data_IF_639101810645
#
_entry.id   IF_639101810645
#
_cell.length_a   1.000
_cell.length_b   1.000
_cell.length_c   1.000
_cell.angle_alpha   90.00
_cell.angle_beta   90.00
_cell.angle_gamma   90.00
#
_symmetry.space_group_name_H-M   'P 1'
#
loop_
_entity.id
_entity.type
_entity.pdbx_description
1 polymer ?
#
# COMPACT_ATOMS: atom_id res chain seq x y z
N UNK A 1 8.93 2.56 24.92
CA UNK A 1 6.94 2.79 24.72
C UNK A 1 6.96 3.06 23.43
N UNK A 2 6.68 1.76 22.59
CA UNK A 2 6.17 1.76 21.02
C UNK A 2 5.02 3.07 20.78
N UNK A 3 5.66 3.96 20.48
CA UNK A 3 4.34 5.41 19.68
C UNK A 3 3.76 4.65 18.90
N UNK A 4 2.60 3.94 18.88
CA UNK A 4 1.82 3.98 17.65
C UNK A 4 1.59 5.18 17.13
N UNK A 5 1.62 5.38 15.77
CA UNK A 5 1.88 6.83 15.23
C UNK A 5 -0.58 6.79 15.31
N UNK A 6 -0.77 7.67 15.67
CA UNK A 6 -1.93 8.03 15.74
C UNK A 6 -2.75 8.12 14.58
N UNK A 7 -3.77 7.60 14.61
CA UNK A 7 -4.63 7.30 14.08
C UNK A 7 -5.06 8.15 12.59
N UNK A 8 -4.29 7.82 11.39
CA UNK A 8 -4.82 8.77 10.24
C UNK A 8 -5.35 7.80 9.58
N UNK A 9 -7.05 8.10 9.37
CA UNK A 9 -7.57 7.67 8.20
C UNK A 9 -6.87 8.02 6.84
N UNK A 10 -6.07 7.08 6.59
CA UNK A 10 -5.43 6.61 5.13
C UNK A 10 -6.49 7.06 3.97
N UNK A 11 -6.66 8.32 3.34
CA UNK A 11 -7.35 7.24 1.93
C UNK A 11 -6.50 6.94 0.51
N UNK A 12 -6.65 5.67 0.21
CA UNK A 12 -6.56 5.39 -0.81
C UNK A 12 -7.19 5.52 -2.28
N UNK A 13 -6.24 5.83 -3.17
CA UNK A 13 -7.18 6.36 -4.63
C UNK A 13 -7.37 4.54 -5.06
N UNK A 14 -8.63 4.75 -6.32
CA UNK A 14 -8.84 3.50 -7.03
C UNK A 14 -7.05 2.69 -7.07
N UNK A 15 -6.59 3.63 -7.91
CA UNK A 15 -5.36 3.04 -8.45
C UNK A 15 -4.08 2.35 -7.64
N UNK A 16 -4.08 3.08 -6.24
CA UNK A 16 -3.22 2.36 -5.05
C UNK A 16 -4.39 1.46 -4.28
N UNK A 17 -5.42 1.21 -4.47
CA UNK A 17 -5.84 0.56 -3.53
C UNK A 17 -6.24 -0.91 -4.28
N UNK A 18 -6.37 -1.07 -5.50
CA UNK A 18 -6.00 -2.13 -6.34
C UNK A 18 -4.55 -2.42 -6.59
N UNK A 19 -3.56 -1.71 -6.86
CA UNK A 19 -2.14 -2.33 -5.95
C UNK A 19 -1.89 -2.96 -5.12
N UNK A 20 -2.73 -2.48 -3.93
CA UNK A 20 -2.40 -2.40 -2.48
C UNK A 20 -3.14 -3.55 -2.19
N UNK A 21 -4.45 -3.90 -2.76
CA UNK A 21 -4.98 -5.81 -2.41
C UNK A 21 -4.54 -6.77 -3.24
N UNK A 22 -3.37 -6.32 -4.46
CA UNK A 22 -2.37 -7.62 -5.17
C UNK A 22 -1.62 -7.74 -4.12
N UNK A 23 -1.32 -6.60 -3.19
CA UNK A 23 0.61 -6.81 -2.10
C UNK A 23 -0.17 -7.47 -1.46
N UNK A 24 -1.47 -6.94 -0.35
CA UNK A 24 -1.72 -7.96 0.34
C UNK A 24 -2.11 -9.66 0.05
N UNK A 25 -2.32 -9.75 -1.15
CA UNK A 25 -2.64 -11.34 -1.56
C UNK A 25 -1.01 -11.70 -2.00
N UNK A 26 -0.22 -11.34 -1.53
CA UNK A 26 1.20 -12.14 -1.32
C UNK A 26 2.00 -11.44 -2.87
N UNK A 27 1.46 -11.20 -3.35
CA UNK A 27 2.11 -10.75 -5.18
C UNK A 27 3.53 -9.88 -4.76
N UNK A 28 3.95 -10.49 -5.73
CA UNK A 28 5.55 -9.83 -5.62
C UNK A 28 5.50 -8.42 -6.71
N UNK A 29 6.32 -7.05 -6.87
CA UNK A 29 6.21 -6.36 -7.42
C UNK A 29 6.52 -6.49 -9.06
N UNK A 30 7.25 -7.58 -9.60
CA UNK A 30 6.76 -8.28 -10.54
C UNK A 30 5.70 -8.70 -11.11
N UNK A 31 5.34 -9.50 -10.26
CA UNK A 31 3.86 -10.28 -10.51
C UNK A 31 2.47 -9.01 -10.42
N UNK A 32 2.69 -7.81 -9.86
CA UNK A 32 1.85 -7.04 -10.16
C UNK A 32 2.28 -6.22 -11.04
N UNK A 33 3.30 -5.93 -11.63
CA UNK A 33 3.81 -5.07 -12.93
C UNK A 33 2.93 -6.28 -14.03
N UNK A 34 3.63 -7.72 -14.00
CA UNK A 34 2.77 -8.28 -15.11
C UNK A 34 1.05 -7.88 -15.32
N UNK A 35 0.84 -8.51 -14.43
CA UNK A 35 -0.69 -7.99 -13.81
C UNK A 35 -1.56 -6.67 -14.44
N UNK A 36 -0.59 -5.88 -13.92
CA UNK A 36 -1.26 -4.91 -14.34
C UNK A 36 -0.86 -3.83 -15.46
N UNK A 37 0.08 -4.72 -16.27
CA UNK A 37 0.50 -4.25 -17.56
C UNK A 37 1.14 -3.27 -17.32
N UNK A 38 2.09 -2.61 -16.35
CA UNK A 38 3.07 -1.50 -15.79
C UNK A 38 4.40 -2.66 -16.21
N UNK A 39 5.30 -1.92 -15.90
CA UNK A 39 6.90 -2.35 -15.83
C UNK A 39 7.03 -2.32 -14.17
N UNK A 40 8.12 -3.41 -14.41
CA UNK A 40 8.64 -3.55 -12.79
C UNK A 40 8.91 -1.94 -12.37
N UNK A 41 9.76 -1.19 -12.81
CA UNK A 41 10.33 0.24 -12.28
C UNK A 41 9.20 1.16 -12.12
N UNK A 42 7.97 0.96 -12.80
CA UNK A 42 6.77 2.07 -12.42
C UNK A 42 6.41 1.76 -11.08
N UNK A 43 5.72 0.03 -11.23
CA UNK A 43 5.23 -0.37 -9.79
C UNK A 43 6.22 -0.11 -8.23
N UNK A 44 7.38 -0.06 -8.96
CA UNK A 44 8.55 0.01 -7.61
C UNK A 44 8.46 1.68 -7.51
N UNK A 45 8.58 2.35 -8.49
CA UNK A 45 8.51 3.47 -8.14
C UNK A 45 7.02 4.22 -7.74
N UNK A 46 5.67 3.65 -7.84
CA UNK A 46 4.67 3.86 -7.33
C UNK A 46 4.71 3.74 -5.74
N UNK A 47 5.19 2.08 -5.49
CA UNK A 47 5.55 2.46 -4.24
C UNK A 47 6.03 3.09 -3.24
N UNK A 48 7.40 3.64 -3.76
CA UNK A 48 7.98 4.82 -3.09
C UNK A 48 7.58 5.73 -2.96
N UNK A 49 6.72 6.05 -3.95
CA UNK A 49 6.08 7.25 -4.23
C UNK A 49 4.92 7.14 -2.68
N UNK A 50 3.92 5.99 -2.99
CA UNK A 50 3.35 6.03 -1.44
C UNK A 50 3.93 6.02 0.12
N UNK A 51 4.80 5.34 0.00
CA UNK A 51 5.58 5.47 1.39
C UNK A 51 6.05 7.06 1.38
N UNK A 52 6.80 7.76 0.62
CA UNK A 52 6.49 9.37 0.61
C UNK A 52 5.56 9.87 1.21
N UNK A 53 4.55 9.67 0.81
CA UNK A 53 3.04 10.13 0.68
C UNK A 53 2.64 10.37 1.99
N UNK A 54 2.41 8.99 2.21
CA UNK A 54 1.64 8.54 3.34
C UNK A 54 3.07 8.60 4.76
N UNK A 55 4.47 9.23 4.56
CA UNK A 55 5.30 9.01 5.67
C UNK A 55 5.72 7.28 6.44
N UNK A 56 5.31 6.37 5.17
CA UNK A 56 5.51 4.67 5.89
C UNK A 56 7.07 4.37 5.32
N UNK A 57 7.52 3.93 6.21
CA UNK A 57 8.82 2.99 6.41
C UNK A 57 9.43 2.02 5.29
N UNK A 58 8.07 1.28 4.84
CA UNK A 58 8.26 -0.08 4.74
C UNK A 58 6.90 -0.49 3.87
N UNK A 59 7.21 -1.58 2.87
CA UNK A 59 6.42 -2.53 2.60
C UNK A 59 4.99 -2.99 3.40
N UNK A 60 5.91 -3.31 5.04
CA UNK A 60 5.08 -3.96 5.64
C UNK A 60 4.02 -2.79 6.26
N UNK A 61 4.58 -1.74 6.58
CA UNK A 61 3.99 -0.92 6.88
C UNK A 61 2.86 -0.69 6.60
N UNK A 62 3.00 -0.43 5.24
CA UNK A 62 1.95 0.06 4.39
C UNK A 62 0.97 -0.94 3.89
N UNK A 63 1.40 -2.10 3.73
CA UNK A 63 0.20 -3.44 4.07
C UNK A 63 -0.47 -3.63 5.47
N UNK A 64 0.14 -3.26 6.40
CA UNK A 64 -0.50 -3.06 7.81
C UNK A 64 -1.33 -1.95 8.09
N UNK A 65 -1.28 -0.56 7.76
CA UNK A 65 -2.21 0.32 7.38
C UNK A 65 -3.20 0.40 6.41
N UNK A 66 -2.54 -0.12 5.51
CA UNK A 66 -4.14 -0.87 4.42
C UNK A 66 -5.09 -1.24 5.10
N UNK A 67 -4.88 -2.58 6.02
CA UNK A 67 -5.75 -3.56 5.79
C UNK A 67 -6.08 -2.74 7.28
N UNK A 68 -5.92 -2.04 7.78
CA UNK A 68 -6.13 -1.68 8.94
C UNK A 68 -7.65 -0.44 8.82
N UNK A 69 -7.60 0.34 7.44
CA UNK A 69 -7.95 1.17 6.89
C UNK A 69 -9.32 0.28 6.21
N UNK A 70 -8.94 -1.21 5.81
CA UNK A 70 -10.76 -1.46 4.99
C UNK A 70 -11.19 -2.07 6.21
N UNK A 71 -11.06 -2.04 7.37
CA UNK A 71 -11.82 -2.37 8.83
C UNK A 71 -12.64 -1.35 9.38
N UNK A 72 -11.47 -0.09 9.06
CA UNK A 72 -12.00 1.13 9.70
C UNK A 72 -13.67 1.70 9.07
N UNK A 73 -13.42 1.03 7.77
CA UNK A 73 -14.57 1.17 6.84
C UNK A 73 -15.59 0.54 6.64
N UNK A 74 -15.82 -0.13 7.70
CA UNK A 74 -16.96 -1.36 8.15
C UNK A 74 -17.29 -1.02 9.31
N UNK A 75 -17.30 -0.05 9.95
CA UNK A 75 -17.36 0.37 10.86
C UNK A 75 -18.05 1.77 11.26
#
# INVERSE_FOLDING_TARGET
>A
MLEFPQKSFIKFTKSESRLLSMLTSGLSDREIADTLHFSYSYVSCKLCRMFKKYKLKNRCHLVAIFVHSLYSSNA
#
